data_IF_496070076335
#
_entry.id   IF_496070076335
#
_cell.length_a   1.000
_cell.length_b   1.000
_cell.length_c   1.000
_cell.angle_alpha   90.00
_cell.angle_beta   90.00
_cell.angle_gamma   90.00
#
_symmetry.space_group_name_H-M   'P 1'
#
loop_
_entity.id
_entity.type
_entity.pdbx_description
1 polymer ?
#
# COMPACT_ATOMS: atom_id res chain seq x y z
N UNK A 1 0.40 12.63 -8.77
CA UNK A 1 1.96 13.39 -8.60
C UNK A 1 1.22 14.87 -8.56
N UNK A 2 1.78 15.18 -7.71
CA UNK A 2 2.10 17.00 -7.16
C UNK A 2 3.22 17.63 -8.18
N UNK A 3 3.30 18.32 -8.59
CA UNK A 3 4.35 19.48 -9.47
C UNK A 3 5.67 19.40 -8.69
N UNK A 4 6.24 18.16 -8.14
CA UNK A 4 7.48 17.63 -7.79
C UNK A 4 8.09 17.48 -8.54
N UNK A 5 9.24 18.25 -8.94
CA UNK A 5 10.43 17.97 -9.65
C UNK A 5 11.17 15.87 -9.62
N UNK A 6 11.35 16.04 -8.14
CA UNK A 6 11.45 14.76 -7.07
C UNK A 6 10.89 13.58 -7.60
N UNK A 7 9.77 13.51 -7.47
CA UNK A 7 8.43 12.31 -8.20
C UNK A 7 8.78 12.15 -9.25
N UNK A 8 8.45 13.67 -10.11
CA UNK A 8 8.79 13.82 -11.62
C UNK A 8 9.94 12.92 -12.01
N UNK A 9 10.97 13.23 -11.82
CA UNK A 9 12.08 12.41 -12.01
C UNK A 9 12.12 10.63 -11.70
N UNK A 10 11.74 10.46 -10.18
CA UNK A 10 11.20 8.85 -9.61
C UNK A 10 10.54 7.92 -10.39
N UNK A 11 9.51 8.74 -10.50
CA UNK A 11 8.34 8.14 -11.35
C UNK A 11 9.09 7.57 -13.15
N UNK A 12 9.91 8.46 -13.83
CA UNK A 12 10.91 8.11 -15.09
C UNK A 12 12.00 6.40 -14.36
N UNK A 13 12.63 6.54 -13.32
CA UNK A 13 13.20 5.36 -12.69
C UNK A 13 12.32 4.39 -13.00
N UNK A 14 10.90 4.46 -12.07
CA UNK A 14 10.21 3.37 -12.35
C UNK A 14 10.20 2.92 -13.31
N UNK A 15 9.82 3.87 -14.79
CA UNK A 15 9.38 3.68 -16.01
C UNK A 15 10.84 2.57 -16.49
N UNK A 16 11.63 3.39 -16.21
CA UNK A 16 13.02 2.68 -16.90
C UNK A 16 13.50 1.47 -16.29
N UNK A 17 12.78 0.87 -14.85
CA UNK A 17 13.66 0.06 -14.19
C UNK A 17 12.27 -1.01 -14.97
N UNK A 18 11.00 -0.70 -15.05
CA UNK A 18 10.41 -1.71 -15.58
C UNK A 18 11.10 -2.35 -17.37
N UNK A 19 11.42 -1.59 -17.89
CA UNK A 19 11.96 -1.56 -18.98
C UNK A 19 13.36 -2.46 -19.37
N UNK A 20 14.49 -2.47 -18.00
CA UNK A 20 15.16 -2.94 -17.61
C UNK A 20 15.67 -4.09 -17.38
N UNK A 21 14.46 -4.56 -16.63
CA UNK A 21 14.02 -5.52 -15.85
C UNK A 21 12.96 -6.31 -16.77
N UNK A 22 12.23 -5.83 -18.06
CA UNK A 22 11.87 -6.73 -19.03
C UNK A 22 10.42 -7.32 -17.97
N UNK A 23 10.13 -6.35 -17.61
CA UNK A 23 9.10 -6.29 -16.73
C UNK A 23 7.82 -6.27 -17.53
N UNK A 24 6.48 -6.97 -17.51
CA UNK A 24 5.50 -7.35 -18.45
C UNK A 24 4.42 -5.85 -18.30
N UNK A 25 4.42 -5.03 -17.51
CA UNK A 25 3.51 -3.94 -17.21
C UNK A 25 3.32 -2.86 -18.28
N UNK A 26 2.07 -2.16 -18.55
CA UNK A 26 2.18 -1.24 -19.32
C UNK A 26 1.94 -0.43 -17.91
N UNK A 27 2.33 1.02 -17.68
CA UNK A 27 2.29 2.15 -16.92
C UNK A 27 1.28 2.96 -17.14
N UNK A 28 0.63 3.15 -16.14
CA UNK A 28 -0.25 3.80 -16.17
C UNK A 28 -0.12 5.37 -14.79
N UNK A 29 0.29 6.42 -15.59
CA UNK A 29 0.31 7.23 -14.17
C UNK A 29 -1.01 8.06 -13.86
N UNK A 30 -1.43 8.11 -12.19
CA UNK A 30 -2.32 8.66 -12.05
C UNK A 30 -1.90 9.40 -10.87
N UNK A 31 -2.20 11.17 -10.90
CA UNK A 31 -1.98 11.96 -10.35
C UNK A 31 -2.56 11.79 -8.77
N UNK A 32 -1.43 12.08 -8.21
CA UNK A 32 -1.48 11.37 -6.60
C UNK A 32 -2.69 13.02 -6.64
N UNK A 33 -3.55 12.59 -5.09
CA UNK A 33 -4.34 13.52 -4.22
C UNK A 33 -3.39 14.18 -3.74
N UNK A 34 -3.27 15.54 -3.35
CA UNK A 34 -2.99 16.32 -2.04
C UNK A 34 -3.93 16.87 -1.46
N UNK A 35 -3.05 17.59 -0.29
CA UNK A 35 -3.77 18.25 0.56
C UNK A 35 -4.71 19.22 0.19
N UNK A 36 -4.59 20.01 -0.70
CA UNK A 36 -5.62 20.73 -1.58
C UNK A 36 -6.87 20.20 -2.39
N UNK A 37 -6.35 18.95 -3.04
CA UNK A 37 -7.30 18.02 -3.58
C UNK A 37 -7.73 16.88 -3.20
N UNK A 38 -7.89 17.07 -1.72
CA UNK A 38 -8.80 15.76 -0.90
C UNK A 38 -10.17 16.05 -1.12
N UNK A 39 -10.69 16.80 -1.25
CA UNK A 39 -11.88 17.27 -1.21
C UNK A 39 -12.64 16.70 -2.63
N UNK A 40 -12.00 16.79 -3.89
CA UNK A 40 -12.04 16.59 -5.00
C UNK A 40 -11.87 15.09 -4.88
N UNK A 41 -10.98 14.20 -4.49
CA UNK A 41 -10.43 12.99 -4.08
C UNK A 41 -11.40 11.99 -3.58
N UNK A 42 -12.19 12.34 -2.46
CA UNK A 42 -13.35 12.02 -1.64
C UNK A 42 -14.90 12.09 -2.70
N UNK A 43 -14.73 13.11 -3.24
CA UNK A 43 -15.91 12.85 -4.53
C UNK A 43 -15.89 11.84 -5.59
N UNK A 44 -14.43 11.83 -6.26
CA UNK A 44 -14.61 10.97 -7.44
C UNK A 44 -14.65 9.77 -6.70
N UNK A 45 -14.80 9.41 -5.49
CA UNK A 45 -14.26 7.84 -4.96
C UNK A 45 -15.81 7.78 -4.46
N UNK A 46 -16.88 8.41 -4.33
CA UNK A 46 -17.97 8.48 -3.75
C UNK A 46 -18.00 8.24 -2.33
N UNK A 47 -17.19 8.83 -1.23
CA UNK A 47 -16.50 8.56 -0.16
C UNK A 47 -16.99 9.68 0.78
N UNK A 48 -17.93 10.82 0.19
CA UNK A 48 -18.97 11.68 0.75
C UNK A 48 -19.17 11.33 2.48
N UNK A 49 -18.72 12.45 3.54
CA UNK A 49 -19.36 11.56 4.84
C UNK A 49 -18.08 10.38 5.29
N UNK A 50 -17.81 9.83 4.87
CA UNK A 50 -16.79 8.83 5.58
C UNK A 50 -15.08 9.63 5.87
N UNK A 51 -15.68 9.68 7.68
CA UNK A 51 -14.23 10.29 8.25
C UNK A 51 -13.00 9.54 8.33
N UNK A 52 -11.78 9.93 8.94
CA UNK A 52 -10.71 9.44 9.32
C UNK A 52 -10.97 9.32 10.53
N UNK A 53 -10.52 7.61 10.58
CA UNK A 53 -11.08 7.40 12.27
C UNK A 53 -10.08 6.60 13.02
N UNK A 54 -8.26 6.52 12.00
CA UNK A 54 -7.16 6.24 12.67
C UNK A 54 -7.10 7.22 13.68
N UNK A 55 -5.56 6.94 14.69
CA UNK A 55 -5.39 8.27 15.76
C UNK A 55 -4.10 8.81 15.40
N UNK A 56 -4.87 10.34 15.55
CA UNK A 56 -3.84 11.52 14.74
C UNK A 56 -2.65 12.07 15.99
N UNK A 57 -3.07 11.47 17.26
CA UNK A 57 -1.81 11.93 18.29
C UNK A 57 -1.91 10.54 19.30
N UNK A 58 -0.73 10.63 20.58
CA UNK A 58 -0.75 9.99 21.35
C UNK A 58 -2.04 9.48 22.25
N UNK A 59 -2.66 11.14 22.57
CA UNK A 59 -4.23 10.90 23.18
C UNK A 59 -5.22 9.73 22.88
N UNK A 60 -5.22 9.47 20.82
CA UNK A 60 -6.12 8.93 20.40
C UNK A 60 -5.89 7.10 20.40
N UNK A 61 -4.58 6.81 21.28
CA UNK A 61 -3.70 5.53 21.38
C UNK A 61 -4.67 4.37 21.87
N UNK A 62 -5.58 3.54 20.75
CA UNK A 62 -5.65 2.22 22.16
C UNK A 62 -6.81 1.56 21.05
N UNK A 63 -7.72 0.95 22.18
CA UNK A 63 -8.51 -0.02 21.30
C UNK A 63 -9.08 0.66 20.42
N UNK A 64 -9.68 0.03 18.94
CA UNK A 64 -10.35 0.66 18.14
C UNK A 64 -11.69 -0.59 18.26
N UNK A 65 -13.25 -0.15 18.91
CA UNK A 65 -13.98 -0.93 19.27
C UNK A 65 -14.42 -1.26 18.17
N UNK A 66 -14.67 -0.86 16.72
CA UNK A 66 -15.32 -1.60 15.63
C UNK A 66 -14.00 -3.16 14.90
N UNK A 67 -12.94 -2.59 15.36
CA UNK A 67 -12.16 -3.84 14.54
C UNK A 67 -11.70 -4.80 15.67
N UNK A 68 -11.38 -4.67 16.99
CA UNK A 68 -10.95 -4.78 18.21
C UNK A 68 -9.51 -5.46 18.00
N UNK A 69 -9.20 -3.48 17.08
CA UNK A 69 -6.90 -3.66 17.08
C UNK A 69 -6.87 -2.76 18.16
N UNK A 70 -5.73 -2.87 18.47
CA UNK A 70 -5.02 -1.76 19.09
C UNK A 70 -4.31 -0.88 17.99
N UNK A 71 -5.37 0.64 17.91
CA UNK A 71 -4.17 1.27 17.18
C UNK A 71 -2.93 2.58 17.98
N UNK A 72 -2.06 2.57 16.96
CA UNK A 72 -1.15 3.58 17.49
C UNK A 72 -0.76 4.69 16.30
N UNK A 73 -0.81 5.74 16.79
CA UNK A 73 -0.62 7.07 15.75
C UNK A 73 0.72 7.07 15.22
N UNK A 74 0.87 7.47 13.90
CA UNK A 74 2.00 7.34 13.31
C UNK A 74 2.48 8.85 13.58
N UNK A 75 3.62 9.47 13.67
CA UNK A 75 4.60 10.61 13.84
C UNK A 75 4.41 11.40 12.83
N UNK A 76 3.67 12.25 12.31
CA UNK A 76 3.53 12.96 10.90
C UNK A 76 3.00 14.22 11.50
N UNK A 77 4.29 14.91 10.82
CA UNK A 77 4.09 16.44 10.91
C UNK A 77 2.78 17.50 10.09
N UNK A 78 2.45 16.99 9.17
CA UNK A 78 0.92 17.01 8.72
C UNK A 78 0.52 15.83 8.10
N UNK A 79 -0.45 15.81 8.78
CA UNK A 79 -1.25 14.94 8.84
C UNK A 79 -2.56 14.77 7.27
N UNK A 80 -2.48 16.08 6.84
CA UNK A 80 -3.51 16.06 5.48
C UNK A 80 -2.46 15.19 4.33
N UNK A 81 -1.46 15.31 4.70
CA UNK A 81 -0.26 13.99 3.74
C UNK A 81 -0.97 13.02 3.46
N UNK A 82 -0.71 12.62 4.94
CA UNK A 82 -1.16 10.89 4.87
C UNK A 82 -2.65 10.77 4.63
N UNK A 83 -3.78 11.77 4.81
CA UNK A 83 -5.02 11.31 4.08
C UNK A 83 -4.67 11.61 2.56
N UNK A 84 -4.13 12.38 1.84
CA UNK A 84 -4.28 12.25 0.70
C UNK A 84 -3.40 11.28 -0.17
N UNK A 85 -1.77 10.69 0.74
CA UNK A 85 -1.57 9.59 0.51
C UNK A 85 -3.08 8.25 -0.04
N UNK A 86 -3.52 8.09 1.64
CA UNK A 86 -4.67 6.79 1.67
C UNK A 86 -5.67 7.29 0.50
N UNK A 87 -6.51 8.58 -0.16
CA UNK A 87 -6.98 8.91 -1.19
C UNK A 87 -6.42 8.29 -2.60
N UNK A 88 -4.85 8.30 -2.19
CA UNK A 88 -4.76 8.42 -3.63
C UNK A 88 -4.68 6.96 -4.00
N UNK A 89 -4.10 5.55 -2.97
CA UNK A 89 -4.08 4.30 -2.94
C UNK A 89 -5.73 4.08 -3.16
N UNK A 90 -6.83 4.59 -2.59
CA UNK A 90 -8.26 3.94 -2.86
C UNK A 90 -8.82 4.67 -4.50
N UNK A 91 -8.07 5.62 -5.14
CA UNK A 91 -8.47 5.73 -6.46
C UNK A 91 -7.43 4.80 -7.33
N UNK A 92 -6.41 3.98 -6.67
CA UNK A 92 -5.64 2.92 -7.46
C UNK A 92 -6.82 1.96 -7.85
N UNK A 93 -7.22 1.24 -6.33
CA UNK A 93 -8.13 0.58 -6.21
C UNK A 93 -9.25 0.99 -6.52
N UNK A 94 -10.31 2.01 -7.28
CA UNK A 94 -11.08 1.96 -8.00
C UNK A 94 -10.86 1.77 -9.23
N UNK A 95 -9.63 2.53 -9.48
CA UNK A 95 -8.94 1.74 -11.28
C UNK A 95 -8.87 0.21 -11.25
N UNK A 96 -8.48 -0.65 -10.28
CA UNK A 96 -8.43 -1.91 -10.62
C UNK A 96 -10.25 -2.77 -10.85
N UNK A 97 -10.84 -1.76 -10.11
CA UNK A 97 -12.30 -1.95 -10.12
C UNK A 97 -12.69 -1.47 -11.78
N UNK A 98 -12.85 -0.29 -11.86
CA UNK A 98 -12.87 0.20 -13.43
C UNK A 98 -12.49 -0.50 -14.58
N UNK A 99 -11.48 -1.34 -14.39
CA UNK A 99 -10.81 -2.09 -15.60
C UNK A 99 -10.69 -3.14 -15.25
N UNK A 100 -11.94 -4.03 -14.35
CA UNK A 100 -12.37 -5.15 -14.01
C UNK A 100 -10.30 -6.10 -14.44
N UNK A 101 -9.48 -5.61 -13.90
CA UNK A 101 -7.75 -5.93 -13.87
C UNK A 101 -7.36 -6.27 -12.90
N UNK A 102 -7.02 -6.98 -12.43
CA UNK A 102 -5.44 -7.27 -11.53
C UNK A 102 -4.85 -6.05 -11.92
N UNK A 103 -4.41 -4.92 -10.86
CA UNK A 103 -3.02 -4.27 -11.41
C UNK A 103 -1.84 -4.15 -10.35
N UNK A 104 -0.77 -3.50 -10.58
CA UNK A 104 0.37 -3.05 -9.55
C UNK A 104 0.37 -2.03 -9.42
N UNK A 105 -0.14 -1.53 -8.06
CA UNK A 105 0.04 -0.38 -7.30
C UNK A 105 1.71 0.32 -6.95
N UNK A 106 2.23 1.06 -7.81
CA UNK A 106 3.70 1.79 -7.12
C UNK A 106 3.35 2.97 -6.79
N UNK A 107 3.85 2.93 -5.42
CA UNK A 107 4.46 4.51 -5.00
C UNK A 107 5.81 5.03 -5.93
N UNK A 108 5.38 6.65 -5.74
CA UNK A 108 6.89 7.21 -6.78
C UNK A 108 8.11 6.48 -6.46
N UNK A 109 8.63 5.80 -5.04
CA UNK A 109 9.77 5.50 -4.49
C UNK A 109 9.80 3.96 -5.28
N UNK A 110 9.14 3.33 -5.49
CA UNK A 110 9.35 1.83 -5.78
C UNK A 110 10.42 2.13 -6.94
N UNK A 111 10.98 0.78 -7.09
CA UNK A 111 12.03 0.53 -8.14
C UNK A 111 12.27 -1.05 -8.35
N UNK A 112 11.94 -1.81 -9.34
CA UNK A 112 11.66 -2.72 -10.15
C UNK A 112 13.33 -3.30 -10.10
N UNK A 113 13.42 -4.35 -9.39
CA UNK A 113 14.96 -5.58 -9.35
C UNK A 113 15.26 -6.28 -10.14
N UNK A 114 14.01 -6.95 -10.20
CA UNK A 114 13.53 -8.36 -10.60
C UNK A 114 12.67 -8.30 -12.12
N UNK A 115 12.60 -9.48 -13.03
CA UNK A 115 11.47 -9.15 -13.88
C UNK A 115 10.22 -9.93 -13.37
N UNK A 116 9.07 -8.98 -13.51
CA UNK A 116 7.78 -9.66 -12.96
C UNK A 116 6.86 -9.78 -13.98
N UNK A 117 6.48 -11.09 -13.99
CA UNK A 117 5.45 -11.58 -14.77
C UNK A 117 4.03 -11.95 -14.15
N UNK A 118 2.75 -11.34 -13.66
CA UNK A 118 1.99 -11.33 -13.05
C UNK A 118 1.51 -12.39 -13.39
N UNK A 119 1.50 -12.73 -14.51
CA UNK A 119 0.70 -14.21 -15.01
C UNK A 119 1.17 -15.29 -13.94
N UNK A 120 2.56 -15.53 -13.95
CA UNK A 120 3.69 -16.30 -12.81
C UNK A 120 3.05 -16.49 -11.50
N UNK A 121 2.30 -15.50 -10.67
CA UNK A 121 2.30 -15.15 -9.66
C UNK A 121 0.49 -15.26 -9.73
N UNK A 122 -0.32 -15.55 -10.83
CA UNK A 122 -1.87 -15.74 -11.01
C UNK A 122 -2.42 -17.34 -10.60
N UNK A 123 -1.22 -18.13 -11.39
CA UNK A 123 -1.45 -19.27 -11.06
C UNK A 123 -1.96 -19.95 -9.89
N UNK A 124 -1.20 -19.58 -8.67
CA UNK A 124 -1.45 -20.22 -7.14
C UNK A 124 -2.10 -19.07 -6.30
N UNK A 125 -2.42 -17.83 -7.08
CA UNK A 125 -2.90 -16.65 -6.48
C UNK A 125 -4.57 -16.74 -6.71
N UNK A 126 -5.08 -16.84 -4.40
CA UNK A 126 -6.49 -16.71 -4.53
C UNK A 126 -7.18 -15.38 -4.96
N UNK A 127 -6.43 -14.42 -5.58
CA UNK A 127 -7.16 -13.22 -5.91
C UNK A 127 -7.47 -12.15 -4.66
N UNK A 128 -6.18 -12.10 -3.88
CA UNK A 128 -6.09 -10.98 -3.03
C UNK A 128 -5.40 -9.58 -3.07
N UNK A 129 -4.62 -9.49 -2.56
CA UNK A 129 -3.24 -8.44 -2.43
C UNK A 129 -1.93 -9.18 -2.22
N UNK A 130 -1.07 -9.01 -3.40
CA UNK A 130 0.51 -9.51 -2.70
C UNK A 130 1.69 -8.34 -2.79
N UNK A 131 2.15 -8.32 -1.47
CA UNK A 131 3.55 -7.34 -1.59
C UNK A 131 4.58 -7.65 -1.99
N UNK A 132 5.06 -6.87 -2.87
CA UNK A 132 5.90 -7.29 -4.11
C UNK A 132 7.36 -6.79 -3.52
N UNK A 133 7.54 -5.71 -2.41
CA UNK A 133 8.68 -4.75 -2.48
C UNK A 133 9.72 -5.52 -1.36
N UNK A 134 10.33 -4.94 -1.52
CA UNK A 134 11.63 -5.41 -0.20
C UNK A 134 11.22 -4.73 1.35
N UNK A 135 11.06 -4.94 2.48
CA UNK A 135 10.33 -4.50 3.24
C UNK A 135 12.24 -4.08 4.42
N UNK A 136 12.77 -4.63 3.42
CA UNK A 136 14.09 -3.56 4.56
C UNK A 136 14.39 -2.56 4.45
N UNK A 137 14.43 -1.37 5.56
CA UNK A 137 14.17 -0.08 6.06
C UNK A 137 13.16 0.59 5.99
N UNK A 138 11.68 -0.41 5.71
CA UNK A 138 10.51 0.64 5.59
C UNK A 138 9.83 0.45 7.00
N UNK A 139 10.07 0.13 7.66
CA UNK A 139 9.09 0.11 9.16
C UNK A 139 9.92 -0.77 10.27
N UNK A 140 9.61 -0.35 11.49
CA UNK A 140 9.62 -0.67 12.33
C UNK A 140 9.74 -2.10 12.70
N UNK A 141 10.09 -3.35 12.88
CA UNK A 141 10.21 -5.13 12.32
C UNK A 141 10.80 -5.47 11.00
N UNK A 142 10.84 -4.81 9.61
CA UNK A 142 10.79 -4.75 9.06
C UNK A 142 12.05 -5.80 8.68
N UNK A 143 12.84 -6.71 9.57
CA UNK A 143 13.91 -7.03 9.55
C UNK A 143 13.71 -8.71 10.19
N UNK A 144 12.67 -8.27 10.92
CA UNK A 144 11.74 -9.50 11.59
C UNK A 144 10.70 -9.89 10.40
N UNK A 145 9.95 -9.37 10.13
CA UNK A 145 9.39 -9.24 8.60
C UNK A 145 10.10 -10.48 7.51
N UNK A 146 11.04 -9.33 7.37
CA UNK A 146 12.06 -9.93 6.13
C UNK A 146 12.43 -11.31 6.35
N UNK A 147 12.95 -11.59 7.90
CA UNK A 147 13.65 -12.90 7.87
C UNK A 147 12.62 -14.06 7.98
N UNK A 148 10.98 -13.84 7.87
CA UNK A 148 10.06 -14.67 8.18
C UNK A 148 10.15 -15.43 7.05
N UNK A 149 10.16 -13.92 6.15
CA UNK A 149 9.07 -14.22 4.77
C UNK A 149 10.59 -14.82 3.52
N UNK A 150 11.48 -14.33 4.25
CA UNK A 150 13.18 -15.07 3.57
C UNK A 150 13.46 -16.63 3.51
N UNK A 151 12.33 -16.97 4.86
CA UNK A 151 12.80 -18.52 4.90
C UNK A 151 11.86 -19.30 3.97
N UNK A 152 11.04 -18.89 2.71
CA UNK A 152 10.54 -19.65 2.06
C UNK A 152 10.26 -19.12 0.82
N UNK A 153 10.45 -19.64 -0.40
CA UNK A 153 10.17 -19.35 -1.55
C UNK A 153 9.17 -19.11 -2.10
N UNK A 154 8.44 -17.91 -2.88
CA UNK A 154 7.11 -18.74 -3.49
C UNK A 154 6.05 -17.11 -2.54
N UNK A 155 5.26 -17.58 -3.19
CA UNK A 155 3.76 -17.01 -2.09
C UNK A 155 3.26 -17.27 -1.12
N UNK A 156 3.13 -16.59 0.13
CA UNK A 156 2.93 -17.13 1.16
C UNK A 156 2.37 -15.93 1.84
N UNK A 157 1.59 -16.18 2.91
CA UNK A 157 0.73 -15.44 4.13
C UNK A 157 1.43 -14.24 5.07
N UNK A 158 1.21 -13.37 4.75
CA UNK A 158 1.87 -12.01 5.46
C UNK A 158 2.35 -12.68 7.05
N UNK A 159 3.34 -12.63 7.16
CA UNK A 159 3.62 -13.17 8.69
C UNK A 159 3.06 -12.86 9.75
N UNK A 160 3.37 -13.15 11.02
CA UNK A 160 3.22 -12.03 12.44
C UNK A 160 4.43 -12.09 13.03
N UNK A 161 4.32 -10.68 13.42
CA UNK A 161 5.45 -9.85 13.67
C UNK A 161 5.54 -8.99 14.71
N UNK A 162 4.24 -8.95 15.55
CA UNK A 162 3.34 -8.46 16.20
C UNK A 162 2.44 -9.35 17.36
N UNK A 163 1.90 -8.51 18.52
CA UNK A 163 0.90 -9.19 18.95
C UNK A 163 -0.67 -9.24 18.21
N UNK A 164 -1.35 -9.79 18.33
CA UNK A 164 -2.52 -10.25 17.21
C UNK A 164 -3.07 -9.62 16.97
N UNK A 165 -3.46 -8.04 18.07
CA UNK A 165 -4.60 -7.19 18.37
C UNK A 165 -3.89 -6.01 17.57
N UNK A 166 -2.57 -6.03 17.13
CA UNK A 166 -1.77 -4.97 16.52
C UNK A 166 -1.61 -5.32 15.08
N UNK A 167 -2.36 -4.30 13.80
CA UNK A 167 -2.09 -4.53 12.62
C UNK A 167 -1.16 -4.35 11.75
N UNK A 168 -1.04 -5.62 11.54
CA UNK A 168 0.09 -6.56 10.40
C UNK A 168 -0.30 -7.01 8.65
N UNK A 169 0.43 -5.54 8.28
CA UNK A 169 0.06 -5.94 6.93
C UNK A 169 1.44 -5.65 5.95
N UNK A 170 1.45 -5.57 5.27
CA UNK A 170 2.58 -5.53 4.14
C UNK A 170 3.47 -4.59 5.01
N UNK A 171 4.86 -4.96 5.17
CA UNK A 171 6.22 -4.03 5.60
C UNK A 171 6.90 -3.59 4.19
N UNK A 172 6.05 -1.99 3.92
CA UNK A 172 6.58 -1.31 2.76
C UNK A 172 6.05 -1.52 1.75
N UNK A 173 5.05 -0.91 1.56
CA UNK A 173 3.57 -0.55 0.75
C UNK A 173 3.90 -0.09 -1.07
N UNK A 174 5.14 0.35 -0.99
CA UNK A 174 5.71 1.18 -2.09
C UNK A 174 5.00 0.48 -3.83
N UNK A 175 5.12 -1.29 -3.53
CA UNK A 175 4.61 -1.44 -4.61
C UNK A 175 3.59 -3.04 -4.09
N UNK A 176 2.47 -3.33 -4.61
CA UNK A 176 1.49 -4.77 -4.40
C UNK A 176 0.70 -5.03 -5.28
N UNK A 177 0.51 -5.85 -6.12
CA UNK A 177 -0.60 -6.72 -6.42
C UNK A 177 -1.93 -6.46 -5.88
N UNK A 178 -2.92 -5.79 -6.77
CA UNK A 178 -4.20 -6.16 -6.41
C UNK A 178 -5.31 -6.29 -7.27
N UNK A 179 -6.01 -7.25 -6.58
CA UNK A 179 -7.77 -8.01 -7.70
C UNK A 179 -8.65 -6.46 -7.70
N UNK A 180 -9.30 -6.56 -8.62
CA UNK A 180 -10.68 -5.90 -8.20
C UNK A 180 -11.70 -6.16 -6.81
N UNK A 181 -11.64 -7.97 -6.77
CA UNK A 181 -12.64 -8.21 -5.96
C UNK A 181 -11.84 -7.54 -4.39
N UNK A 182 -10.39 -7.65 -4.13
CA UNK A 182 -9.84 -7.08 -3.12
C UNK A 182 -9.86 -5.68 -3.04
N UNK A 183 -9.70 -5.21 -4.23
CA UNK A 183 -10.07 -3.54 -4.25
C UNK A 183 -11.68 -3.18 -3.85
N UNK A 184 -12.29 -3.48 -3.99
CA UNK A 184 -13.82 -3.65 -3.48
C UNK A 184 -13.95 -4.35 -2.02
N UNK A 185 -13.51 -4.97 -1.22
CA UNK A 185 -12.85 -5.37 -0.09
C UNK A 185 -13.02 -4.35 0.28
N UNK A 186 -11.60 -3.55 -0.30
CA UNK A 186 -10.69 -2.40 1.01
C UNK A 186 -11.68 -1.56 1.13
N UNK A 187 -12.33 -0.96 0.23
CA UNK A 187 -13.06 0.57 -0.53
C UNK A 187 -14.55 0.23 0.43
N UNK A 188 -15.10 -1.08 0.53
CA UNK A 188 -16.41 -1.26 1.38
C UNK A 188 -15.94 -1.28 2.76
N UNK A 189 -14.63 -1.75 3.58
CA UNK A 189 -14.21 -1.87 4.89
C UNK A 189 -14.59 -0.37 5.04
N UNK A 190 -13.27 0.57 4.08
CA UNK A 190 -13.66 1.94 4.28
C UNK A 190 -14.57 2.72 4.79
N UNK A 191 -15.51 2.27 3.95
CA UNK A 191 -16.99 2.65 4.11
C UNK A 191 -18.02 2.68 5.70
N UNK A 192 -17.22 0.79 6.09
CA UNK A 192 -17.41 0.64 7.40
C UNK A 192 -16.94 1.08 8.57
N UNK A 193 -15.60 0.90 8.35
CA UNK A 193 -15.03 1.59 10.01
C UNK A 193 -14.61 2.97 9.81
N UNK A 194 -14.03 3.64 8.38
CA UNK A 194 -13.72 4.96 8.07
C UNK A 194 -12.15 4.82 7.74
N UNK A 195 -11.25 6.05 6.91
CA UNK A 195 -10.38 5.71 6.91
C UNK A 195 -9.45 5.58 7.67
N UNK A 196 -8.39 4.75 7.49
CA UNK A 196 -7.07 4.82 7.96
C UNK A 196 -5.42 4.96 7.37
N UNK A 197 -4.35 4.94 7.39
CA UNK A 197 -3.41 4.56 7.16
C UNK A 197 -3.34 3.40 5.84
N UNK A 198 -3.15 3.32 4.66
CA UNK A 198 -2.90 1.89 4.00
C UNK A 198 -2.43 0.95 4.03
N UNK A 199 -1.15 1.49 4.66
CA UNK A 199 -0.61 -0.02 5.44
C UNK A 199 -0.67 -0.18 6.86
N UNK A 200 -1.65 0.51 7.77
CA UNK A 200 -2.48 0.00 8.57
C UNK A 200 -3.72 -0.99 8.26
N UNK A 201 -4.42 -0.19 7.14
CA UNK A 201 -6.30 -0.93 6.62
C UNK A 201 -5.83 -2.28 6.12
N UNK A 202 -4.56 -1.91 5.13
CA UNK A 202 -4.26 -3.52 4.43
C UNK A 202 -3.57 -4.71 5.14
N UNK A 203 -4.26 -4.84 7.09
CA UNK A 203 -3.14 -5.99 7.55
C UNK A 203 -4.11 -7.18 7.29
N UNK A 204 -3.58 -8.21 7.87
CA UNK A 204 -3.95 -9.77 7.85
C UNK A 204 -4.86 -9.90 9.02
N UNK A 205 -5.90 -9.02 9.88
CA UNK A 205 -6.68 -9.26 11.00
C UNK A 205 -7.85 -8.81 10.18
N UNK A 206 -7.91 -7.84 9.08
CA UNK A 206 -9.03 -7.33 8.58
C UNK A 206 -8.92 -8.18 7.03
N UNK A 207 -8.14 -8.64 6.39
CA UNK A 207 -7.70 -9.26 5.08
C UNK A 207 -6.85 -10.54 5.32
N UNK A 208 -7.32 -11.61 6.09
CA UNK A 208 -6.39 -12.61 6.57
C UNK A 208 -6.07 -13.66 5.18
N UNK A 209 -6.54 -13.07 3.71
CA UNK A 209 -6.03 -13.77 2.45
C UNK A 209 -4.73 -12.21 1.87
N UNK A 210 -4.50 -12.10 2.77
CA UNK A 210 -3.11 -10.90 2.50
C UNK A 210 -1.84 -12.05 2.64
N UNK A 211 -1.07 -11.39 0.98
CA UNK A 211 -0.02 -12.51 0.97
C UNK A 211 1.53 -11.37 0.68
N UNK A 212 2.61 -12.34 0.14
CA UNK A 212 3.54 -11.25 0.21
C UNK A 212 4.05 -12.44 -0.46
N UNK A 213 5.42 -12.21 -1.31
CA UNK A 213 6.25 -12.95 -2.31
C UNK A 213 7.78 -12.82 -1.72
N UNK A 214 8.28 -14.16 -2.23
CA UNK A 214 9.61 -13.70 -1.97
C UNK A 214 10.24 -14.80 -2.51
N UNK A 215 11.62 -14.24 -3.48
CA UNK A 215 12.01 -13.08 -3.97
C UNK A 215 11.45 -12.19 -3.97
N UNK A 216 11.44 -10.40 -3.54
CA UNK A 216 10.99 -9.16 -3.66
C UNK A 216 10.89 -9.09 -5.32
N UNK A 217 10.49 -8.57 -5.69
CA UNK A 217 10.64 -7.96 -7.18
C UNK A 217 10.83 -6.36 -7.25
N UNK A 218 10.63 -5.66 -6.54
CA UNK A 218 10.98 -4.43 -6.31
C UNK A 218 11.98 -3.68 -4.75
N UNK A 219 12.04 -3.22 -4.70
CA UNK A 219 12.78 -2.16 -3.81
C UNK A 219 12.55 -0.55 -3.98
N UNK A 220 13.11 0.22 -2.83
CA UNK A 220 12.75 1.91 -2.62
C UNK A 220 14.24 2.37 -3.58
N UNK A 221 13.44 3.22 -3.85
CA UNK A 221 14.83 4.34 -4.29
C UNK A 221 14.96 5.36 -3.31
N UNK A 222 16.71 4.65 -3.20
CA UNK A 222 17.84 5.56 -1.72
C UNK A 222 18.02 7.13 -2.32
N UNK A 223 17.26 7.98 -0.57
CA UNK A 223 18.04 9.05 -1.48
C UNK A 223 16.42 10.19 -1.24
N UNK A 224 14.77 9.41 -1.77
CA UNK A 224 14.03 10.10 -1.31
C UNK A 224 13.48 10.51 -0.43
N UNK A 225 12.59 11.04 -0.11
CA UNK A 225 12.09 12.00 1.01
C UNK A 225 10.76 11.43 1.06
N UNK A 226 10.57 10.88 2.26
CA UNK A 226 9.22 10.17 2.55
C UNK A 226 7.61 11.33 2.44
N UNK A 227 6.89 11.79 1.75
CA UNK A 227 6.32 12.62 1.27
C UNK A 227 5.01 12.50 2.59
N UNK A 228 4.94 11.47 3.06
CA UNK A 228 4.00 11.33 4.55
C UNK A 228 4.27 11.43 5.86
N UNK A 229 5.85 11.53 5.85
CA UNK A 229 6.01 11.38 7.38
C UNK A 229 6.87 13.11 7.81
N UNK A 230 6.71 14.04 6.52
CA UNK A 230 7.17 15.18 6.57
C UNK A 230 5.99 16.12 6.54
#
# INVERSE_FOLDING_TARGET
MVNNHESTVATRMIIESIKKTGTKLEPIILPATTPQTIGEGIDQLNMNGVAWTYPLDEHQDGLDLKTGLRLTHYKTENHSNRVACMISHMRCWQKSIELNQTIVVLEHDALFTDTLCPEDLTSEWKGGIIGLNDPRGATRRSQEFHRKVSSYVGLQPVPSVDDWDVPQGLAGNSAYMISPKAAKKLLNKVKAIGMWPNDALMCKQLFPWLEVVYPYYTTIQKGLKSTTTQ
#
